data_IF_422379067081
#
_entry.id   IF_422379067081
#
_cell.length_a   1.000
_cell.length_b   1.000
_cell.length_c   1.000
_cell.angle_alpha   90.00
_cell.angle_beta   90.00
_cell.angle_gamma   90.00
#
_symmetry.space_group_name_H-M   'P 1'
#
loop_
_entity.id
_entity.type
_entity.pdbx_description
1 polymer ?
#
# COMPACT_ATOMS: atom_id res chain seq x y z
N UNK A 1 21.10 17.88 -9.57
CA UNK A 1 21.30 17.00 -11.18
C UNK A 1 21.16 17.79 -12.18
N UNK A 2 21.48 18.00 -13.15
CA UNK A 2 21.02 19.09 -14.09
C UNK A 2 20.35 18.35 -15.25
N UNK A 3 18.77 19.01 -14.69
CA UNK A 3 17.71 18.71 -15.54
C UNK A 3 17.76 19.32 -17.26
N UNK A 4 18.99 19.21 -17.85
CA UNK A 4 19.17 19.54 -19.49
C UNK A 4 18.11 18.49 -20.32
N UNK A 5 17.07 18.96 -20.09
CA UNK A 5 15.78 18.32 -21.31
C UNK A 5 16.65 18.22 -22.63
N UNK A 6 16.98 17.57 -22.95
CA UNK A 6 17.62 17.32 -24.85
C UNK A 6 16.01 17.03 -25.26
N UNK A 7 15.40 17.34 -24.82
CA UNK A 7 14.26 17.00 -25.73
C UNK A 7 13.05 18.57 -25.73
N UNK A 8 13.63 19.41 -26.83
CA UNK A 8 13.20 20.47 -26.87
C UNK A 8 11.59 20.28 -27.28
N UNK A 9 11.26 21.67 -26.81
CA UNK A 9 9.31 21.39 -26.64
C UNK A 9 8.72 21.61 -27.62
N UNK A 10 9.57 22.35 -28.89
CA UNK A 10 9.27 22.12 -30.40
C UNK A 10 8.81 20.67 -30.60
N UNK A 11 9.93 19.95 -30.79
CA UNK A 11 9.32 18.32 -31.56
C UNK A 11 8.59 17.70 -30.79
N UNK A 12 7.59 17.96 -30.10
CA UNK A 12 6.54 17.54 -29.12
C UNK A 12 5.10 18.22 -29.83
N UNK A 13 4.78 17.74 -30.73
CA UNK A 13 3.69 18.29 -31.18
C UNK A 13 2.56 17.81 -29.87
N UNK A 14 1.99 18.54 -28.93
CA UNK A 14 0.82 17.82 -28.27
C UNK A 14 -0.49 17.90 -29.07
N UNK A 15 -0.71 17.34 -30.42
CA UNK A 15 -2.11 17.23 -30.26
C UNK A 15 -2.75 16.14 -30.00
N UNK A 16 -4.03 16.30 -29.79
CA UNK A 16 -4.57 14.85 -29.06
C UNK A 16 -4.93 14.82 -30.13
N UNK A 17 -4.39 13.44 -30.70
CA UNK A 17 -4.87 12.56 -31.54
C UNK A 17 -6.00 11.58 -31.13
N UNK A 18 -6.72 12.01 -31.73
CA UNK A 18 -8.61 11.31 -31.54
C UNK A 18 -9.00 11.66 -29.70
N UNK A 19 -8.44 12.56 -29.45
CA UNK A 19 -9.76 12.96 -27.82
C UNK A 19 -8.13 12.52 -26.57
N UNK A 20 -7.08 11.73 -27.17
CA UNK A 20 -6.03 11.48 -26.17
C UNK A 20 -4.83 11.70 -26.14
N UNK A 21 -4.36 12.48 -25.02
CA UNK A 21 -2.65 13.22 -24.71
C UNK A 21 -2.24 11.84 -24.93
N UNK A 22 -0.95 12.38 -24.46
CA UNK A 22 0.43 11.93 -24.56
C UNK A 22 0.08 11.28 -22.73
N UNK A 23 0.24 10.17 -22.46
CA UNK A 23 1.05 9.57 -20.94
C UNK A 23 2.12 10.22 -20.62
N UNK A 24 2.20 10.72 -19.22
CA UNK A 24 3.30 11.10 -18.79
C UNK A 24 4.16 10.19 -18.07
N UNK A 25 5.76 10.01 -18.35
CA UNK A 25 6.07 8.80 -17.29
C UNK A 25 7.38 9.14 -16.67
N UNK A 26 7.81 8.73 -15.20
CA UNK A 26 8.78 8.80 -14.29
C UNK A 26 9.52 7.82 -15.02
N UNK A 27 10.84 8.46 -15.90
CA UNK A 27 12.03 7.61 -16.32
C UNK A 27 12.87 7.95 -15.22
N UNK A 28 13.12 6.38 -14.70
CA UNK A 28 13.71 5.99 -13.59
C UNK A 28 15.33 5.74 -14.25
N UNK A 29 16.31 6.12 -13.26
CA UNK A 29 17.77 5.56 -13.66
C UNK A 29 17.94 4.09 -12.98
N UNK A 30 18.58 3.50 -13.60
CA UNK A 30 19.12 2.33 -13.05
C UNK A 30 19.51 2.19 -11.60
N UNK A 31 18.81 1.40 -11.00
CA UNK A 31 19.49 1.82 -9.52
C UNK A 31 18.44 0.73 -8.22
N UNK A 32 18.47 0.51 -7.60
CA UNK A 32 17.13 0.27 -6.63
C UNK A 32 16.94 0.73 -5.51
N UNK A 33 15.61 0.85 -5.83
CA UNK A 33 14.87 1.64 -4.64
C UNK A 33 14.51 0.68 -3.43
N UNK A 34 14.33 1.78 -2.71
CA UNK A 34 14.41 0.81 -0.97
C UNK A 34 13.31 1.80 -0.06
N UNK A 35 12.85 1.03 0.80
CA UNK A 35 11.56 1.77 1.56
C UNK A 35 11.83 0.61 2.90
N UNK A 36 11.31 1.33 4.14
CA UNK A 36 11.13 1.02 5.22
C UNK A 36 9.64 -0.11 4.88
N UNK A 37 9.78 -1.01 5.82
CA UNK A 37 9.03 -2.16 6.30
C UNK A 37 8.50 -1.96 7.66
N UNK A 38 7.60 -1.94 8.05
CA UNK A 38 7.28 -2.48 9.83
C UNK A 38 6.95 -4.10 10.19
N UNK A 39 6.11 -4.48 9.42
CA UNK A 39 6.00 -5.70 9.69
C UNK A 39 6.75 -6.80 8.56
N UNK A 40 7.77 -6.18 7.95
CA UNK A 40 8.63 -7.11 7.09
C UNK A 40 10.31 -6.86 7.21
N UNK A 41 11.28 -7.81 6.08
CA UNK A 41 12.28 -6.93 6.07
C UNK A 41 12.08 -5.73 4.78
N UNK A 42 12.87 -4.80 4.68
CA UNK A 42 12.66 -3.81 3.98
C UNK A 42 12.36 -3.96 3.33
N UNK A 43 12.06 -3.50 2.13
CA UNK A 43 11.56 -3.33 0.67
C UNK A 43 12.87 -2.87 -0.39
N UNK A 44 12.59 -3.80 -1.32
CA UNK A 44 13.35 -3.52 -2.65
C UNK A 44 13.15 -4.08 -3.66
N UNK A 45 13.28 -3.32 -4.57
CA UNK A 45 13.11 -3.77 -6.06
C UNK A 45 14.44 -2.81 -7.46
N UNK A 46 14.28 -3.13 -7.98
CA UNK A 46 15.17 -2.92 -8.81
C UNK A 46 14.33 -1.69 -10.28
N UNK A 47 14.51 -0.82 -9.80
CA UNK A 47 14.02 0.27 -10.62
C UNK A 47 13.98 0.43 -12.10
N UNK A 48 14.75 -0.40 -12.92
CA UNK A 48 14.20 -0.60 -14.15
C UNK A 48 13.79 -2.14 -14.45
N UNK A 49 13.80 -2.47 -13.89
CA UNK A 49 13.01 -4.14 -14.06
C UNK A 49 11.87 -4.52 -13.60
N UNK A 50 11.43 -4.29 -12.39
CA UNK A 50 10.50 -4.19 -11.48
C UNK A 50 9.71 -3.16 -11.43
N UNK A 51 10.11 -2.21 -11.50
CA UNK A 51 9.24 -1.13 -11.71
C UNK A 51 9.15 -0.15 -13.03
N UNK A 52 10.01 -0.28 -13.90
CA UNK A 52 9.61 0.87 -15.32
C UNK A 52 9.43 2.08 -14.68
N UNK A 53 9.08 2.81 -15.75
CA UNK A 53 9.06 4.05 -15.96
C UNK A 53 7.33 4.22 -15.32
N UNK A 54 7.21 4.74 -14.36
CA UNK A 54 5.61 4.87 -13.85
C UNK A 54 5.36 5.99 -14.76
N UNK A 55 3.81 5.35 -15.00
CA UNK A 55 3.07 6.75 -15.31
C UNK A 55 2.47 7.29 -14.37
N UNK A 56 2.76 9.08 -14.27
CA UNK A 56 2.30 10.44 -14.05
C UNK A 56 0.65 10.30 -14.19
N UNK A 57 0.64 10.45 -15.62
CA UNK A 57 -0.54 11.03 -16.15
C UNK A 57 -0.90 10.06 -17.17
N UNK A 58 -1.74 9.82 -17.38
CA UNK A 58 -2.44 9.23 -18.16
C UNK A 58 -3.14 9.69 -19.76
N UNK A 59 -3.24 8.78 -20.65
CA UNK A 59 -3.60 9.54 -21.71
C UNK A 59 -4.82 10.32 -21.76
N UNK A 60 -6.16 9.81 -21.01
CA UNK A 60 -7.30 10.24 -20.37
C UNK A 60 -7.13 11.83 -19.80
N UNK A 61 -5.94 12.10 -19.42
CA UNK A 61 -5.94 13.02 -18.66
C UNK A 61 -5.73 13.13 -17.00
N UNK A 62 -5.99 12.07 -16.87
CA UNK A 62 -6.25 11.78 -15.45
C UNK A 62 -4.74 11.76 -14.62
N UNK A 63 -4.98 12.13 -13.42
CA UNK A 63 -3.44 11.87 -12.50
C UNK A 63 -3.38 10.39 -12.47
N UNK A 64 -1.96 9.85 -12.74
CA UNK A 64 -1.79 8.76 -11.66
C UNK A 64 -2.16 8.25 -10.73
N UNK A 65 -2.28 6.99 -10.09
CA UNK A 65 -2.90 6.53 -8.48
C UNK A 65 -1.08 6.93 -7.79
N UNK A 66 -0.44 6.70 -8.55
CA UNK A 66 0.87 6.65 -7.82
C UNK A 66 1.41 7.78 -7.85
N UNK A 67 1.64 8.77 -8.42
CA UNK A 67 1.84 10.37 -8.51
C UNK A 67 0.91 11.30 -6.99
N UNK A 68 -0.54 10.94 -7.47
CA UNK A 68 -1.39 11.34 -6.46
C UNK A 68 -0.92 11.03 -5.41
N UNK A 69 -0.99 9.35 -4.53
CA UNK A 69 -0.82 8.98 -3.86
C UNK A 69 0.69 9.67 -2.95
N UNK A 70 1.59 9.52 -3.97
CA UNK A 70 2.97 10.45 -3.15
C UNK A 70 3.08 11.50 -3.10
N UNK A 71 2.08 12.16 -3.71
CA UNK A 71 2.13 13.91 -3.53
C UNK A 71 1.28 14.01 -2.21
N UNK A 72 -0.09 13.40 -2.10
CA UNK A 72 -0.72 13.68 -0.79
C UNK A 72 0.20 13.19 0.51
N UNK A 73 0.62 11.92 0.45
CA UNK A 73 1.54 11.81 1.54
C UNK A 73 2.98 12.51 2.31
N UNK A 74 3.18 13.20 0.49
CA UNK A 74 4.13 14.03 1.43
C UNK A 74 3.43 14.72 2.24
N UNK A 75 2.55 15.87 1.08
CA UNK A 75 1.88 17.24 1.51
C UNK A 75 1.13 17.22 3.03
N UNK A 76 0.99 15.90 3.60
CA UNK A 76 0.19 15.37 4.60
C UNK A 76 1.20 15.15 5.82
N UNK A 77 2.32 15.03 5.26
CA UNK A 77 3.43 14.72 6.50
C UNK A 77 3.34 13.49 6.81
N UNK A 78 2.35 12.61 6.61
CA UNK A 78 2.18 11.17 6.40
C UNK A 78 3.52 10.34 7.08
N UNK A 79 4.26 10.08 7.76
CA UNK A 79 5.20 9.35 8.74
C UNK A 79 5.00 7.79 7.85
N UNK A 80 3.73 7.28 8.35
CA UNK A 80 3.55 5.88 8.60
C UNK A 80 2.01 5.21 7.43
N UNK A 81 2.54 4.45 6.79
CA UNK A 81 1.38 4.09 5.82
C UNK A 81 0.87 2.42 6.08
N UNK A 82 -0.37 2.52 6.46
CA UNK A 82 -0.71 0.77 6.69
C UNK A 82 -1.77 0.49 5.90
N UNK A 83 -1.24 -0.50 5.30
CA UNK A 83 -2.43 -0.64 3.74
C UNK A 83 -2.02 -2.23 3.59
N UNK A 84 -3.31 -3.01 2.74
CA UNK A 84 -3.12 -4.13 2.56
C UNK A 84 -1.76 -4.94 1.44
N UNK A 85 -1.42 -6.09 1.72
CA UNK A 85 -0.11 -6.40 0.96
C UNK A 85 -0.61 -6.74 -0.72
N UNK A 86 -1.86 -6.22 -1.15
CA UNK A 86 -2.02 -6.40 -2.83
C UNK A 86 -1.77 -4.60 -2.97
N UNK A 87 -1.35 -3.82 -2.33
CA UNK A 87 -0.30 -2.91 -2.79
C UNK A 87 1.34 -2.67 -2.56
N UNK A 88 1.97 -3.80 -1.86
CA UNK A 88 3.49 -3.98 -2.01
C UNK A 88 4.11 -3.60 -3.34
N UNK A 89 3.57 -4.16 -4.33
CA UNK A 89 3.89 -3.46 -5.72
C UNK A 89 4.08 -2.28 -5.94
N UNK A 90 3.12 -1.35 -5.28
CA UNK A 90 3.09 -0.23 -5.75
C UNK A 90 3.66 0.99 -4.93
N UNK A 91 4.64 0.22 -4.30
CA UNK A 91 5.50 1.38 -3.25
C UNK A 91 6.76 1.28 -4.16
N UNK A 92 6.92 0.67 -4.59
CA UNK A 92 7.96 1.41 -5.32
C UNK A 92 8.06 2.25 -6.59
N UNK A 93 6.92 2.37 -7.58
CA UNK A 93 6.49 3.90 -8.21
C UNK A 93 6.27 4.39 -7.13
N UNK A 94 5.64 4.76 -6.34
CA UNK A 94 5.37 5.73 -5.00
C UNK A 94 7.07 6.26 -4.35
N UNK A 95 7.98 5.76 -3.61
CA UNK A 95 9.03 5.65 -3.65
C UNK A 95 9.90 6.14 -4.73
N UNK A 96 9.61 5.96 -5.88
CA UNK A 96 10.44 6.30 -6.71
C UNK A 96 10.35 8.00 -7.32
N UNK A 97 8.57 8.09 -7.36
CA UNK A 97 7.94 9.62 -7.63
C UNK A 97 8.54 10.60 -6.46
N UNK A 98 8.11 10.28 -4.94
CA UNK A 98 9.09 10.38 -3.75
C UNK A 98 10.55 11.22 -3.81
N UNK A 99 11.62 10.44 -4.34
CA UNK A 99 12.86 10.54 -4.23
C UNK A 99 13.10 11.16 -5.95
N UNK A 100 12.12 11.27 -6.84
CA UNK A 100 12.73 12.02 -7.71
C UNK A 100 12.01 13.53 -7.04
N UNK A 101 11.11 14.32 -6.13
CA UNK A 101 10.56 15.31 -5.55
C UNK A 101 11.87 15.32 -4.62
N UNK A 102 13.15 14.83 -4.46
CA UNK A 102 13.88 14.92 -3.37
C UNK A 102 13.36 14.79 -1.85
N UNK A 103 12.65 13.80 -1.32
CA UNK A 103 11.77 13.54 -0.54
C UNK A 103 11.78 12.69 0.06
N UNK A 104 11.99 11.95 1.44
CA UNK A 104 11.78 10.80 1.66
C UNK A 104 10.75 10.29 2.10
N UNK A 105 10.37 8.98 1.54
CA UNK A 105 9.31 7.91 1.46
C UNK A 105 9.02 7.91 3.03
N UNK A 106 7.71 7.67 3.86
CA UNK A 106 7.01 7.42 4.76
C UNK A 106 7.90 5.51 4.68
N UNK A 107 7.54 5.40 6.51
CA UNK A 107 7.78 3.65 6.59
C UNK A 107 6.33 3.18 5.98
N UNK A 108 6.43 1.51 5.68
CA UNK A 108 4.97 1.11 5.11
C UNK A 108 4.92 -0.19 6.37
N UNK A 109 3.42 -0.52 6.45
CA UNK A 109 2.82 -1.53 6.73
C UNK A 109 1.91 -2.28 5.79
N UNK A 110 2.37 -3.57 5.28
CA UNK A 110 1.91 -4.22 4.34
C UNK A 110 0.90 -5.07 5.58
N UNK A 111 -0.07 -5.15 5.67
CA UNK A 111 -0.83 -6.37 6.23
C UNK A 111 -1.66 -6.78 5.50
N UNK A 112 -1.82 -8.70 5.37
CA UNK A 112 -2.21 -9.83 4.92
C UNK A 112 -3.69 -9.35 4.99
N UNK A 113 -4.51 -9.55 3.26
CA UNK A 113 -5.37 -9.75 3.21
C UNK A 113 -6.37 -10.80 3.26
N UNK A 114 -7.22 -10.44 4.04
CA UNK A 114 -8.78 -11.03 4.54
C UNK A 114 -9.05 -12.24 3.47
N UNK A 115 -8.73 -13.46 3.05
CA UNK A 115 -9.50 -14.24 2.01
C UNK A 115 -10.70 -15.51 2.69
N UNK A 116 -10.98 -15.16 1.63
CA UNK A 116 -11.61 -16.53 1.98
C UNK A 116 -11.59 -18.32 1.84
N UNK A 117 -12.39 -19.57 1.67
CA UNK A 117 -12.28 -20.01 2.00
C UNK A 117 -11.56 -21.47 0.83
N UNK A 118 -11.76 -20.32 -0.14
CA UNK A 118 -10.97 -21.10 -1.26
C UNK A 118 -9.46 -19.82 -2.11
N UNK A 119 -9.12 -19.26 -0.84
CA UNK A 119 -7.97 -18.45 -0.73
C UNK A 119 -8.13 -17.25 -1.15
N UNK A 120 -9.43 -16.67 -2.25
CA UNK A 120 -9.67 -15.50 -3.13
C UNK A 120 -10.03 -14.45 -2.46
N UNK A 121 -9.10 -13.12 -2.26
CA UNK A 121 -9.37 -11.94 -1.43
C UNK A 121 -10.62 -11.80 -1.58
N UNK A 122 -11.51 -11.43 -0.39
CA UNK A 122 -12.59 -10.63 -0.02
C UNK A 122 -12.82 -9.70 -0.84
N UNK A 123 -13.82 -9.31 -1.36
CA UNK A 123 -13.78 -8.01 -2.27
C UNK A 123 -15.60 -7.51 -2.71
N UNK A 124 -15.97 -6.67 -2.15
CA UNK A 124 -17.10 -5.90 -2.69
C UNK A 124 -17.74 -6.76 -3.64
N UNK A 125 -16.97 -6.64 -4.83
CA UNK A 125 -17.26 -7.05 -6.02
C UNK A 125 -17.76 -8.33 -6.55
N UNK A 126 -17.35 -9.27 -5.30
CA UNK A 126 -17.88 -10.83 -5.27
C UNK A 126 -18.15 -11.33 -4.16
N UNK A 127 -19.29 -10.23 -3.90
CA UNK A 127 -19.97 -10.31 -2.33
C UNK A 127 -19.85 -10.63 -1.02
N UNK A 128 -18.43 -10.16 -1.04
CA UNK A 128 -18.04 -10.39 0.35
C UNK A 128 -18.77 -9.51 1.57
N UNK A 129 -19.06 -9.99 2.55
CA UNK A 129 -19.98 -9.07 3.37
C UNK A 129 -19.24 -8.08 4.35
N UNK A 130 -19.63 -7.40 3.45
CA UNK A 130 -19.05 -6.07 5.02
C UNK A 130 -19.45 -6.01 6.40
N UNK A 131 -19.12 -4.95 6.85
CA UNK A 131 -19.27 -4.49 8.71
C UNK A 131 -20.64 -4.71 8.61
N UNK A 132 -21.46 -3.96 7.97
CA UNK A 132 -23.04 -3.81 7.74
C UNK A 132 -23.46 -5.63 7.68
N UNK A 133 -23.08 -6.56 7.05
CA UNK A 133 -23.38 -7.67 7.21
C UNK A 133 -23.50 -8.31 8.37
N UNK A 134 -21.96 -8.14 8.73
CA UNK A 134 -21.89 -8.49 10.32
C UNK A 134 -22.86 -8.42 11.58
N UNK A 135 -23.20 -6.96 11.20
CA UNK A 135 -24.04 -6.11 12.46
C UNK A 135 -25.85 -6.47 12.13
N UNK A 136 -25.92 -7.39 10.89
CA UNK A 136 -27.08 -7.48 10.62
C UNK A 136 -27.40 -8.83 10.97
N UNK A 137 -26.34 -9.72 10.99
CA UNK A 137 -26.34 -11.28 11.79
C UNK A 137 -26.28 -10.98 13.32
N UNK A 138 -26.55 -10.13 13.98
CA UNK A 138 -26.17 -9.18 15.49
C UNK A 138 -25.10 -9.61 16.12
N UNK A 139 -23.69 -9.47 15.15
CA UNK A 139 -22.32 -9.24 15.66
C UNK A 139 -22.26 -7.96 16.11
N UNK A 140 -21.52 -8.14 17.42
CA UNK A 140 -21.27 -6.22 17.96
C UNK A 140 -19.65 -6.30 16.99
N UNK A 141 -19.34 -4.75 17.68
CA UNK A 141 -18.43 -4.17 17.38
C UNK A 141 -16.98 -5.01 17.87
N UNK A 142 -17.35 -5.81 19.46
CA UNK A 142 -16.19 -6.74 20.23
C UNK A 142 -15.57 -8.01 19.20
N UNK A 143 -16.94 -8.25 18.63
CA UNK A 143 -16.56 -9.69 18.06
C UNK A 143 -15.72 -9.27 16.80
N UNK A 144 -16.48 -8.43 15.79
CA UNK A 144 -15.77 -8.08 14.42
C UNK A 144 -14.01 -7.46 14.83
N UNK A 145 -14.01 -6.95 15.95
CA UNK A 145 -12.13 -6.53 16.59
C UNK A 145 -11.48 -7.90 16.68
N UNK A 146 -12.42 -8.89 17.38
CA UNK A 146 -11.97 -9.96 17.42
C UNK A 146 -11.38 -10.84 16.49
N UNK A 147 -12.41 -11.03 15.51
CA UNK A 147 -12.55 -11.78 14.50
C UNK A 147 -11.32 -11.33 13.38
N UNK A 148 -10.93 -9.99 13.23
CA UNK A 148 -9.61 -9.38 12.52
C UNK A 148 -8.41 -9.33 13.31
N UNK A 149 -8.50 -9.15 14.57
CA UNK A 149 -7.02 -9.36 15.37
C UNK A 149 -6.43 -10.99 15.63
N UNK A 150 -7.84 -11.90 15.46
CA UNK A 150 -7.42 -13.20 15.04
C UNK A 150 -7.11 -13.39 14.32
N UNK A 151 -7.75 -13.03 12.56
CA UNK A 151 -7.42 -13.52 11.02
C UNK A 151 -5.59 -12.74 11.36
N UNK A 152 -5.20 -12.03 11.91
CA UNK A 152 -3.98 -11.11 12.09
C UNK A 152 -2.83 -12.10 12.70
N UNK A 153 -3.09 -13.41 13.62
CA UNK A 153 -2.57 -14.10 15.05
C UNK A 153 -2.81 -13.26 15.90
N UNK A 154 -2.85 -12.30 16.14
CA UNK A 154 -3.16 -11.35 17.19
C UNK A 154 -3.62 -11.67 18.98
N UNK A 155 -4.38 -12.86 18.37
CA UNK A 155 -5.29 -13.24 20.10
C UNK A 155 -6.44 -14.70 18.68
N UNK A 156 -6.58 -15.22 19.98
CA UNK A 156 -7.21 -16.96 19.78
C UNK A 156 -8.55 -16.46 19.19
N UNK A 157 -8.95 -17.29 17.80
CA UNK A 157 -9.75 -17.58 17.50
C UNK A 157 -11.32 -17.31 18.27
N UNK A 158 -12.16 -16.08 18.01
CA UNK A 158 -13.63 -16.27 18.95
C UNK A 158 -13.45 -15.02 20.23
N UNK A 159 -12.40 -14.30 19.99
CA UNK A 159 -12.04 -13.75 21.29
C UNK A 159 -13.17 -12.18 20.69
N UNK A 160 -12.73 -11.73 21.90
CA UNK A 160 -13.90 -10.18 21.40
C UNK A 160 -13.39 -9.28 22.65
N UNK A 161 -12.79 -8.28 21.81
CA UNK A 161 -11.95 -6.91 22.36
C UNK A 161 -12.15 -6.21 21.97
N UNK A 162 -12.47 -4.94 22.26
CA UNK A 162 -12.57 -2.98 21.89
C UNK A 162 -11.17 -3.15 21.26
N UNK A 163 -11.15 -1.99 20.12
CA UNK A 163 -10.37 -1.67 19.65
C UNK A 163 -8.98 -1.34 20.80
N UNK A 164 -9.47 -0.68 21.65
CA UNK A 164 -8.46 -0.02 22.85
C UNK A 164 -7.58 -1.39 23.19
N UNK A 165 -8.85 -2.18 23.91
CA UNK A 165 -8.39 -3.51 24.54
C UNK A 165 -6.91 -3.97 23.77
N UNK A 166 -7.19 -4.16 21.90
CA UNK A 166 -6.21 -4.61 21.26
C UNK A 166 -5.09 -3.61 20.77
N UNK A 167 -5.18 -2.67 21.54
CA UNK A 167 -4.06 -1.16 21.51
C UNK A 167 -3.29 -1.48 22.83
N UNK A 168 -4.32 -1.87 24.03
CA UNK A 168 -3.37 -1.63 25.04
C UNK A 168 -2.73 -3.13 24.93
N UNK A 169 -3.43 -4.00 24.91
CA UNK A 169 -2.32 -5.66 24.20
C UNK A 169 -1.28 -5.19 23.78
N UNK A 170 -1.25 -5.03 22.46
CA UNK A 170 -0.14 -5.11 21.53
C UNK A 170 0.68 -4.01 21.98
N UNK A 171 0.65 -3.20 22.70
CA UNK A 171 1.69 -2.24 23.57
C UNK A 171 2.70 -2.71 24.74
N UNK A 172 1.84 -3.46 25.31
CA UNK A 172 2.40 -4.40 26.87
C UNK A 172 2.86 -5.52 26.11
N UNK A 173 2.68 -6.41 24.47
CA UNK A 173 3.75 -6.99 24.38
C UNK A 173 5.29 -6.79 23.29
N UNK A 174 5.28 -5.46 22.70
CA UNK A 174 6.44 -5.01 22.29
C UNK A 174 7.54 -4.78 23.63
N UNK A 175 7.00 -4.92 25.06
CA UNK A 175 8.11 -4.83 25.94
C UNK A 175 8.82 -6.20 26.14
N UNK A 176 8.20 -7.27 25.17
CA UNK A 176 8.41 -8.72 26.30
C UNK A 176 9.03 -9.57 25.00
N UNK A 177 9.35 -8.95 23.63
CA UNK A 177 9.61 -9.97 22.51
C UNK A 177 9.76 -9.21 21.51
N UNK A 178 10.99 -9.27 21.10
CA UNK A 178 11.40 -9.37 19.41
C UNK A 178 10.40 -9.99 17.85
N UNK A 179 9.45 -9.28 17.48
CA UNK A 179 8.62 -9.66 16.65
C UNK A 179 9.10 -11.02 16.10
N UNK A 180 8.87 -12.03 16.09
CA UNK A 180 9.25 -13.47 15.57
C UNK A 180 9.03 -12.72 14.03
N UNK A 181 9.49 -13.94 13.20
CA UNK A 181 9.81 -13.77 11.65
C UNK A 181 8.43 -14.03 10.64
N UNK A 182 7.97 -13.30 9.83
CA UNK A 182 6.92 -13.05 9.10
C UNK A 182 6.01 -14.03 8.40
N UNK A 183 7.33 -15.18 8.78
CA UNK A 183 6.36 -16.55 7.81
C UNK A 183 5.74 -17.26 8.76
N UNK A 184 4.75 -16.59 9.95
CA UNK A 184 4.08 -17.32 10.33
C UNK A 184 2.12 -16.61 10.45
N UNK A 185 2.53 -15.37 9.65
CA UNK A 185 1.02 -14.65 9.33
C UNK A 185 0.68 -14.81 7.96
N UNK A 186 0.26 -16.54 8.29
CA UNK A 186 -0.64 -16.51 7.16
C UNK A 186 -2.26 -16.99 7.67
N UNK A 187 -3.16 -15.96 7.06
CA UNK A 187 -4.60 -15.99 7.52
C UNK A 187 -4.77 -17.35 6.40
N UNK A 188 -5.37 -18.00 7.04
CA UNK A 188 -6.21 -19.00 7.33
C UNK A 188 -8.11 -18.83 7.32
N UNK A 189 -8.38 -18.69 7.02
CA UNK A 189 -10.25 -18.80 7.14
C UNK A 189 -10.70 -20.22 6.73
#
# INVERSE_FOLDING_TARGET
GDWSSDVCSSDLHWGAQQGRLPSWRLRLPAGTLHWQEHCAAPGCLDAERQVGDPVLRRADGVIAYHLATAVDELALGISDVVRGEDLWAATGPQVAVMAALGMPAPHYAHVPLWRDASGHRLSKREGAEGVAGFRARGCDAASVVGELAASLGLVEGGSRLSADELLQSLRSEEHTSELQSPDHLVCRL
#
